data_IF_165475374488
#
_entry.id   IF_165475374488
#
_cell.length_a   1.000
_cell.length_b   1.000
_cell.length_c   1.000
_cell.angle_alpha   90.00
_cell.angle_beta   90.00
_cell.angle_gamma   90.00
#
_symmetry.space_group_name_H-M   'P 1'
#
loop_
_entity.id
_entity.type
_entity.pdbx_description
1 polymer ?
#
# COMPACT_ATOMS: atom_id res chain seq x y z
N UNK A 1 17.94 15.86 -30.59
CA UNK A 1 19.17 17.33 -30.93
C UNK A 1 17.97 18.31 -31.28
N UNK A 2 18.29 19.53 -30.22
CA UNK A 2 18.03 20.55 -30.19
C UNK A 2 18.53 21.51 -31.36
N UNK A 3 17.90 22.03 -31.99
CA UNK A 3 18.40 23.00 -32.65
C UNK A 3 18.63 24.37 -32.25
N UNK A 4 19.71 24.75 -32.39
CA UNK A 4 20.16 25.97 -31.63
C UNK A 4 19.77 27.18 -32.78
N UNK A 5 19.81 28.61 -31.82
CA UNK A 5 19.33 29.38 -32.44
C UNK A 5 19.61 30.56 -33.81
N UNK A 6 21.06 30.12 -34.05
CA UNK A 6 21.97 30.28 -34.91
C UNK A 6 21.62 29.14 -36.19
N UNK A 7 21.60 27.94 -36.07
CA UNK A 7 21.16 26.59 -36.96
C UNK A 7 19.79 26.89 -37.45
N UNK A 8 18.80 27.80 -36.62
CA UNK A 8 17.77 27.85 -36.99
C UNK A 8 17.33 28.82 -37.82
N UNK A 9 18.41 29.91 -37.44
CA UNK A 9 18.08 31.20 -38.37
C UNK A 9 18.69 30.98 -39.97
N UNK A 10 19.75 29.95 -39.87
CA UNK A 10 20.40 29.60 -40.95
C UNK A 10 19.21 28.67 -41.99
N UNK A 11 18.71 28.05 -41.31
CA UNK A 11 17.74 27.31 -41.91
C UNK A 11 16.44 28.15 -42.61
N UNK A 12 16.22 29.26 -41.74
CA UNK A 12 14.84 29.73 -42.28
C UNK A 12 15.67 30.98 -43.47
N UNK A 13 16.56 31.09 -43.33
CA UNK A 13 17.38 31.78 -44.85
C UNK A 13 18.16 30.88 -46.04
N UNK A 14 17.25 29.67 -46.22
CA UNK A 14 17.89 28.69 -46.72
C UNK A 14 19.88 28.91 -47.11
N UNK A 15 20.51 29.08 -45.83
CA UNK A 15 21.48 29.10 -45.94
C UNK A 15 22.23 27.32 -45.00
N UNK A 16 21.23 26.94 -44.64
CA UNK A 16 21.82 25.12 -44.19
C UNK A 16 20.69 24.44 -44.19
N UNK A 17 20.46 23.04 -44.70
CA UNK A 17 19.39 22.49 -44.30
C UNK A 17 19.76 21.32 -42.86
N UNK A 18 18.37 21.21 -42.62
CA UNK A 18 18.64 20.32 -41.41
C UNK A 18 18.94 18.62 -41.49
N UNK A 19 19.12 18.21 -41.22
CA UNK A 19 20.26 16.38 -41.27
C UNK A 19 19.62 15.31 -41.11
N UNK A 20 18.24 15.72 -40.71
CA UNK A 20 17.17 14.70 -40.23
C UNK A 20 15.88 15.11 -41.43
N UNK A 21 15.60 15.89 -42.45
CA UNK A 21 14.92 16.44 -43.49
C UNK A 21 14.82 15.27 -44.24
N UNK A 22 13.48 14.95 -44.93
CA UNK A 22 13.74 13.61 -45.53
C UNK A 22 13.52 14.06 -47.39
N UNK A 23 14.47 13.26 -47.66
CA UNK A 23 14.13 13.32 -49.26
C UNK A 23 12.52 13.68 -49.98
N UNK A 24 12.71 14.82 -50.79
CA UNK A 24 11.93 15.36 -51.23
C UNK A 24 10.78 16.38 -50.78
N UNK A 25 11.46 16.29 -49.18
CA UNK A 25 10.53 16.86 -48.24
C UNK A 25 10.84 18.35 -48.45
N UNK A 26 10.07 19.46 -48.22
CA UNK A 26 10.05 20.87 -48.58
C UNK A 26 10.31 21.78 -47.15
N UNK A 27 10.64 22.57 -47.31
CA UNK A 27 10.79 23.46 -45.68
C UNK A 27 10.02 23.69 -44.86
N UNK A 28 8.39 24.00 -45.26
CA UNK A 28 7.34 23.69 -44.63
C UNK A 28 6.68 22.53 -44.24
N UNK A 29 7.08 21.34 -45.04
CA UNK A 29 6.41 20.30 -44.43
C UNK A 29 7.35 19.43 -43.44
N UNK A 30 9.11 20.13 -43.51
CA UNK A 30 9.93 19.44 -42.32
C UNK A 30 9.51 19.95 -41.43
N UNK A 31 9.27 21.67 -41.03
CA UNK A 31 8.92 22.21 -40.14
C UNK A 31 7.21 22.11 -39.68
N UNK A 32 6.23 21.55 -40.20
CA UNK A 32 4.81 20.79 -39.97
C UNK A 32 5.39 19.73 -39.09
N UNK A 33 5.63 18.77 -39.69
CA UNK A 33 5.80 17.47 -39.05
C UNK A 33 7.16 17.70 -37.90
N UNK A 34 7.62 18.55 -37.53
CA UNK A 34 8.44 18.65 -36.28
C UNK A 34 7.92 19.68 -35.46
N UNK A 35 6.54 20.49 -35.67
CA UNK A 35 5.79 20.87 -34.85
C UNK A 35 4.53 19.63 -34.47
N UNK A 36 4.57 19.03 -35.38
CA UNK A 36 3.64 18.10 -35.13
C UNK A 36 4.19 16.89 -34.48
N UNK A 37 5.58 16.62 -34.47
CA UNK A 37 6.31 15.74 -33.29
C UNK A 37 6.14 16.46 -31.93
N UNK A 38 6.45 17.44 -31.60
CA UNK A 38 6.43 18.22 -30.52
C UNK A 38 5.28 18.22 -29.77
N UNK A 39 4.21 18.58 -30.41
CA UNK A 39 2.23 18.86 -30.40
C UNK A 39 2.50 17.22 -29.47
N UNK A 40 2.55 15.97 -30.50
CA UNK A 40 2.38 14.44 -29.75
C UNK A 40 3.19 14.72 -28.48
N UNK A 41 4.44 15.06 -28.11
CA UNK A 41 5.21 14.95 -27.16
C UNK A 41 4.69 15.37 -26.07
N UNK A 42 4.36 16.38 -26.16
CA UNK A 42 3.56 17.22 -25.40
C UNK A 42 2.29 17.06 -24.59
N UNK A 43 1.54 16.36 -25.85
CA UNK A 43 0.19 15.64 -25.30
C UNK A 43 0.67 14.22 -24.68
N UNK A 44 1.54 13.62 -25.11
CA UNK A 44 2.31 12.45 -24.27
C UNK A 44 2.55 12.99 -22.36
N UNK A 45 3.41 13.85 -23.06
CA UNK A 45 3.75 14.16 -21.17
C UNK A 45 2.77 14.97 -20.65
N UNK A 46 1.63 15.39 -21.03
CA UNK A 46 0.68 16.12 -20.19
C UNK A 46 -0.35 14.89 -19.81
N UNK A 47 -0.18 13.96 -20.66
CA UNK A 47 -1.14 12.31 -19.93
C UNK A 47 -0.50 11.83 -19.00
N UNK A 48 1.25 11.98 -19.45
CA UNK A 48 1.76 11.02 -18.01
C UNK A 48 2.11 12.06 -16.25
N UNK A 49 2.17 13.42 -17.09
CA UNK A 49 1.53 14.37 -15.68
C UNK A 49 0.54 13.76 -14.98
N UNK A 50 -0.50 13.96 -15.59
CA UNK A 50 -1.88 13.40 -15.18
C UNK A 50 -2.36 12.10 -14.26
N UNK A 51 -1.62 11.18 -14.98
CA UNK A 51 -1.13 9.78 -14.73
C UNK A 51 -0.75 9.76 -13.18
N UNK A 52 0.93 10.52 -13.37
CA UNK A 52 0.96 10.74 -12.08
C UNK A 52 0.61 11.24 -10.58
N UNK A 53 -0.10 12.75 -11.47
CA UNK A 53 -1.20 13.16 -10.15
C UNK A 53 -1.92 12.08 -9.50
N UNK A 54 -2.70 11.37 -10.59
CA UNK A 54 -3.95 10.36 -9.75
C UNK A 54 -3.60 9.59 -8.78
N UNK A 55 -1.57 9.35 -9.49
CA UNK A 55 -1.15 8.27 -8.51
C UNK A 55 -0.92 8.53 -7.00
N UNK A 56 -0.21 9.56 -7.34
CA UNK A 56 -0.08 10.41 -5.90
C UNK A 56 -1.10 10.25 -5.07
N UNK A 57 -1.94 11.03 -5.72
CA UNK A 57 -3.21 11.20 -4.71
C UNK A 57 -4.25 9.93 -4.22
N UNK A 58 -3.45 8.57 -4.72
CA UNK A 58 -4.05 7.55 -4.32
C UNK A 58 -3.41 7.18 -3.16
N UNK A 59 -1.84 7.46 -3.55
CA UNK A 59 -0.89 6.85 -2.51
C UNK A 59 -1.09 7.68 -0.73
N UNK A 60 -1.12 9.50 -1.43
CA UNK A 60 -1.62 9.96 -0.07
C UNK A 60 -2.57 9.66 0.81
N UNK A 61 -4.02 9.28 -0.29
CA UNK A 61 -5.08 8.97 0.63
C UNK A 61 -4.59 7.41 1.69
N UNK A 62 -4.13 6.40 1.01
CA UNK A 62 -3.55 5.30 1.87
C UNK A 62 -2.61 5.61 3.09
N UNK A 63 -2.03 6.62 2.64
CA UNK A 63 -0.57 6.42 3.69
C UNK A 63 -1.65 7.43 5.00
N UNK A 64 -2.63 8.38 4.68
CA UNK A 64 -3.34 8.83 5.59
C UNK A 64 -4.32 7.66 6.59
N UNK A 65 -4.93 7.17 5.89
CA UNK A 65 -5.58 5.79 6.47
C UNK A 65 -4.41 4.83 7.42
N UNK A 66 -3.66 4.56 6.83
CA UNK A 66 -2.56 4.09 7.98
C UNK A 66 -1.70 4.77 8.73
N UNK A 67 -1.75 5.97 8.84
CA UNK A 67 -1.56 6.53 9.66
C UNK A 67 -2.31 7.11 10.55
N UNK A 68 -3.58 7.37 10.11
CA UNK A 68 -4.75 7.43 11.35
C UNK A 68 -4.99 6.23 12.17
N UNK A 69 -4.62 4.62 11.52
CA UNK A 69 -5.19 3.43 12.17
C UNK A 69 -3.60 3.29 13.28
N UNK A 70 -2.34 3.72 12.53
CA UNK A 70 -0.97 3.56 13.54
C UNK A 70 -1.48 4.70 14.76
N UNK A 71 -1.96 5.77 14.22
CA UNK A 71 -2.18 6.59 15.81
C UNK A 71 -3.07 5.91 16.64
N UNK A 72 -4.37 5.40 15.97
CA UNK A 72 -5.38 4.70 16.91
C UNK A 72 -4.48 3.30 17.88
N UNK A 73 -3.64 2.83 17.29
CA UNK A 73 -2.78 1.73 18.10
C UNK A 73 -1.85 1.98 18.70
N UNK A 74 -1.32 3.32 19.10
CA UNK A 74 -0.49 3.80 19.51
C UNK A 74 -1.44 4.33 20.95
N UNK A 75 -2.57 4.46 20.36
CA UNK A 75 -3.56 5.44 22.02
C UNK A 75 -4.23 4.28 22.91
N UNK A 76 -4.12 2.64 22.13
CA UNK A 76 -4.42 1.56 22.75
C UNK A 76 -3.31 0.95 23.30
N UNK A 77 -2.45 1.96 23.85
CA UNK A 77 -1.13 1.15 25.00
C UNK A 77 -1.00 0.58 25.91
N UNK A 78 -1.72 -1.16 26.26
CA UNK A 78 -2.08 -1.10 26.95
C UNK A 78 -1.06 -1.51 28.09
N UNK A 79 -0.80 -1.57 29.14
CA UNK A 79 0.34 -1.55 30.16
C UNK A 79 0.48 -2.89 30.92
N UNK A 80 1.21 -3.67 29.62
CA UNK A 80 1.57 -5.07 29.76
C UNK A 80 2.19 -5.35 30.64
N UNK A 81 3.10 -4.51 30.75
CA UNK A 81 4.46 -4.64 32.00
C UNK A 81 3.71 -4.60 33.27
N UNK A 82 2.86 -3.65 33.39
CA UNK A 82 2.18 -3.27 34.80
C UNK A 82 1.15 -4.67 34.85
N UNK A 83 0.64 -4.99 33.90
CA UNK A 83 -0.58 -6.24 34.05
C UNK A 83 0.37 -7.54 34.44
N UNK A 84 1.47 -7.74 33.58
CA UNK A 84 2.37 -8.59 34.50
C UNK A 84 2.74 -8.61 35.74
N UNK A 85 3.34 -7.57 35.97
CA UNK A 85 4.09 -7.38 37.18
C UNK A 85 2.79 -7.63 38.37
N UNK A 86 1.66 -7.20 38.32
CA UNK A 86 0.58 -7.10 39.43
C UNK A 86 0.10 -8.70 38.95
N UNK A 87 0.59 -9.43 37.94
CA UNK A 87 -0.27 -11.01 38.56
C UNK A 87 1.44 -11.24 39.24
N UNK A 88 2.08 -11.34 39.14
CA UNK A 88 3.84 -12.16 40.15
C UNK A 88 3.57 -11.39 41.21
N UNK A 89 3.04 -10.42 41.43
CA UNK A 89 2.83 -9.89 42.76
C UNK A 89 1.61 -10.76 44.04
N UNK A 90 0.77 -10.64 42.74
CA UNK A 90 -0.66 -11.28 43.22
C UNK A 90 -0.35 -13.13 43.88
N UNK A 91 0.27 -13.84 42.83
CA UNK A 91 0.88 -14.85 43.18
C UNK A 91 2.09 -14.91 44.76
N UNK A 92 2.83 -13.96 44.47
CA UNK A 92 3.47 -14.28 45.78
C UNK A 92 3.34 -13.60 47.15
N UNK A 93 1.87 -12.86 46.86
CA UNK A 93 1.19 -12.74 48.01
C UNK A 93 0.30 -13.55 48.64
N UNK A 94 0.02 -14.68 47.49
CA UNK A 94 -0.56 -16.12 47.83
C UNK A 94 0.25 -16.98 48.20
N UNK A 95 1.64 -16.61 47.95
CA UNK A 95 2.26 -17.51 48.52
C UNK A 95 3.30 -17.49 50.26
N UNK A 96 2.41 -16.41 50.33
CA UNK A 96 3.46 -15.59 51.60
C UNK A 96 2.30 -16.58 52.52
N UNK A 97 3.05 -16.71 53.73
CA UNK A 97 2.36 -17.48 54.91
C UNK A 97 2.06 -16.53 56.20
N UNK A 98 0.66 -15.82 55.99
CA UNK A 98 0.19 -15.22 56.62
C UNK A 98 0.32 -15.64 57.97
N UNK A 99 0.10 -15.29 59.22
CA UNK A 99 0.05 -15.61 60.67
C UNK A 99 -1.17 -14.49 61.17
N UNK A 100 -2.25 -15.08 60.48
CA UNK A 100 -3.27 -14.02 61.61
C UNK A 100 -4.38 -15.17 61.13
N UNK A 101 -5.77 -14.89 62.17
CA UNK A 101 -6.80 -15.55 62.11
C UNK A 101 -7.07 -16.27 61.33
N UNK A 102 -7.49 -15.68 60.07
CA UNK A 102 -7.96 -15.71 58.53
C UNK A 102 -7.81 -16.83 58.00
N UNK A 103 -6.11 -16.99 58.21
CA UNK A 103 -5.59 -18.68 57.29
C UNK A 103 -4.77 -17.51 55.95
N UNK A 104 -4.22 -18.82 55.34
CA UNK A 104 -3.85 -17.98 54.19
C UNK A 104 -4.57 -17.15 53.02
N UNK A 105 -4.25 -15.69 52.68
CA UNK A 105 -4.76 -15.28 51.45
C UNK A 105 -5.91 -15.67 50.58
N UNK A 106 -5.32 -17.13 50.15
CA UNK A 106 -5.91 -18.29 48.93
C UNK A 106 -7.01 -18.41 49.55
N UNK A 107 -7.23 -18.17 51.42
CA UNK A 107 -8.62 -18.85 51.68
C UNK A 107 -9.75 -17.81 51.65
N UNK A 108 -9.78 -16.53 51.37
CA UNK A 108 -10.46 -15.42 51.93
C UNK A 108 -11.42 -15.28 50.26
N UNK A 109 -12.63 -15.18 50.21
CA UNK A 109 -13.31 -14.99 49.44
C UNK A 109 -13.13 -13.42 48.94
N UNK A 110 -13.01 -12.48 49.02
CA UNK A 110 -12.74 -11.46 48.49
C UNK A 110 -11.48 -11.54 48.01
N UNK A 111 -10.04 -12.45 48.36
CA UNK A 111 -9.35 -11.99 47.53
C UNK A 111 -9.66 -13.05 46.57
N UNK A 112 -9.87 -13.81 46.73
CA UNK A 112 -10.57 -14.86 45.19
C UNK A 112 -10.80 -14.21 44.18
N UNK A 113 -12.23 -13.63 44.70
CA UNK A 113 -12.74 -12.72 43.53
C UNK A 113 -12.18 -11.56 43.09
N UNK A 114 -11.11 -10.85 43.97
CA UNK A 114 -10.24 -9.87 42.93
C UNK A 114 -9.27 -10.93 42.31
N UNK A 115 -8.61 -11.70 42.22
CA UNK A 115 -7.94 -12.20 41.67
C UNK A 115 -8.37 -12.57 40.48
N UNK A 116 -9.31 -13.17 40.26
CA UNK A 116 -10.76 -13.80 38.95
C UNK A 116 -10.87 -12.68 38.36
N UNK A 117 -11.34 -11.40 38.76
CA UNK A 117 -11.78 -10.20 38.28
C UNK A 117 -10.87 -9.54 37.67
N UNK A 118 -9.26 -9.67 38.69
CA UNK A 118 -7.98 -9.00 37.86
C UNK A 118 -7.49 -10.21 36.05
N UNK A 119 -7.65 -11.59 36.53
CA UNK A 119 -7.24 -12.34 35.49
C UNK A 119 -7.97 -12.12 34.16
N UNK A 120 -9.31 -12.35 34.39
CA UNK A 120 -10.41 -11.57 33.27
C UNK A 120 -10.07 -10.42 32.46
N UNK A 121 -9.83 -9.25 33.46
CA UNK A 121 -9.36 -8.04 32.77
C UNK A 121 -8.74 -7.82 31.97
N UNK A 122 -7.04 -8.58 32.43
CA UNK A 122 -5.92 -8.90 32.05
C UNK A 122 -5.75 -9.69 31.01
N UNK A 123 -6.66 -10.98 30.76
CA UNK A 123 -6.78 -11.63 29.42
C UNK A 123 -7.31 -11.24 28.12
N UNK A 124 -8.29 -9.97 28.57
CA UNK A 124 -9.52 -9.39 27.94
C UNK A 124 -8.05 -8.60 27.21
N UNK A 125 -7.37 -7.42 28.30
CA UNK A 125 -6.52 -6.42 27.73
C UNK A 125 -5.17 -7.12 27.10
N UNK A 126 -4.86 -8.48 27.26
CA UNK A 126 -3.97 -8.78 26.61
C UNK A 126 -4.64 -9.61 25.13
N UNK A 127 -5.66 -9.84 24.95
CA UNK A 127 -6.49 -9.88 23.44
C UNK A 127 -7.21 -9.17 22.59
N UNK A 128 -7.42 -7.87 23.06
CA UNK A 128 -8.13 -7.04 22.61
C UNK A 128 -6.94 -6.49 21.42
N UNK A 129 -7.48 -7.01 20.04
CA UNK A 129 -6.99 -6.95 19.06
C UNK A 129 -7.80 -6.14 18.57
N UNK A 130 -6.87 -4.92 18.06
CA UNK A 130 -7.47 -3.52 17.70
C UNK A 130 -7.58 -4.17 16.17
N UNK A 131 -8.54 -3.66 15.66
CA UNK A 131 -8.74 -4.10 13.77
C UNK A 131 -8.15 -2.95 12.91
N UNK A 132 -7.18 -3.07 11.81
CA UNK A 132 -5.88 -3.05 10.96
C UNK A 132 -6.63 -3.24 9.47
N UNK A 133 -8.26 -2.48 9.61
CA UNK A 133 -8.74 -2.35 8.06
C UNK A 133 -8.17 -1.69 7.09
N UNK A 134 -7.27 -0.80 7.39
CA UNK A 134 -6.36 0.09 6.25
C UNK A 134 -5.24 -0.39 5.61
N UNK A 135 -4.64 -1.36 7.00
CA UNK A 135 -3.01 -2.13 6.45
C UNK A 135 -3.63 -3.74 5.90
N UNK A 136 -4.90 -4.42 6.22
CA UNK A 136 -5.82 -5.42 5.62
C UNK A 136 -6.13 -4.86 4.12
N UNK A 137 -6.80 -3.65 4.03
CA UNK A 137 -6.98 -3.64 2.74
C UNK A 137 -5.72 -3.54 1.82
N UNK A 138 -4.52 -3.05 2.02
CA UNK A 138 -3.44 -3.25 1.22
C UNK A 138 -3.03 -4.17 1.59
N UNK A 139 -2.91 -5.35 1.81
CA UNK A 139 -2.47 -6.31 1.91
C UNK A 139 -3.11 -7.17 0.45
N UNK A 140 -4.40 -6.72 0.81
CA UNK A 140 -5.26 -7.69 -0.32
C UNK A 140 -5.00 -7.12 -1.44
N UNK A 141 -4.54 -6.00 -1.54
CA UNK A 141 -4.59 -4.96 -3.08
C UNK A 141 -2.96 -5.91 -3.44
N UNK A 142 -1.57 -5.70 -2.64
CA UNK A 142 -0.84 -6.05 -2.93
C UNK A 142 -1.13 -7.59 -3.72
N UNK A 143 -2.19 -8.67 -2.86
CA UNK A 143 -2.13 -9.92 -3.05
C UNK A 143 -2.71 -10.33 -4.33
N UNK A 144 -3.84 -9.33 -4.65
CA UNK A 144 -4.26 -8.87 -5.78
C UNK A 144 -3.61 -8.75 -7.28
N UNK A 145 -2.73 -7.73 -7.32
CA UNK A 145 -1.31 -7.10 -7.62
C UNK A 145 -0.69 -8.10 -8.21
N UNK A 146 -0.56 -9.44 -7.29
CA UNK A 146 0.45 -10.77 -7.73
C UNK A 146 -0.02 -11.53 -8.33
N UNK A 147 -1.72 -11.26 -8.53
CA UNK A 147 -2.65 -12.19 -9.22
C UNK A 147 -2.44 -11.53 -10.70
N UNK A 148 -2.26 -10.57 -10.81
CA UNK A 148 -2.33 -9.17 -11.65
C UNK A 148 -1.35 -9.86 -12.66
N UNK A 149 -0.18 -9.38 -12.12
CA UNK A 149 1.34 -10.52 -12.57
C UNK A 149 1.66 -11.57 -13.27
N UNK A 150 0.73 -12.63 -12.44
CA UNK A 150 0.80 -14.05 -12.75
C UNK A 150 0.04 -13.73 -14.60
N UNK A 151 -0.78 -13.50 -14.18
CA UNK A 151 -1.91 -13.13 -15.46
C UNK A 151 -1.15 -12.55 -16.81
N UNK A 152 -0.47 -11.45 -16.39
CA UNK A 152 0.21 -10.78 -17.41
C UNK A 152 1.28 -11.64 -18.26
N UNK A 153 2.53 -12.28 -17.26
CA UNK A 153 2.90 -13.69 -17.59
C UNK A 153 2.36 -14.71 -18.24
N UNK A 154 1.56 -15.33 -17.84
CA UNK A 154 0.31 -15.94 -18.64
C UNK A 154 0.04 -15.47 -20.20
N UNK A 155 -0.02 -14.23 -20.35
CA UNK A 155 -0.50 -14.13 -21.63
C UNK A 155 0.62 -13.71 -22.41
N UNK A 156 2.08 -13.57 -21.66
CA UNK A 156 3.22 -13.40 -22.18
C UNK A 156 3.80 -14.48 -23.01
N UNK A 157 4.05 -15.66 -22.03
CA UNK A 157 4.03 -16.75 -22.17
C UNK A 157 3.53 -17.78 -22.85
N UNK A 158 1.66 -17.55 -23.55
CA UNK A 158 1.20 -18.10 -24.44
C UNK A 158 1.09 -17.24 -25.74
N UNK A 159 1.67 -16.87 -25.84
CA UNK A 159 0.93 -15.32 -26.87
C UNK A 159 0.90 -16.10 -28.10
N UNK A 160 -0.44 -16.11 -28.94
CA UNK A 160 -0.63 -16.32 -30.10
C UNK A 160 -1.11 -17.83 -29.74
N UNK A 161 -1.29 -18.50 -28.83
CA UNK A 161 -1.36 -19.80 -28.88
C UNK A 161 -3.10 -20.11 -28.65
N UNK A 162 -3.80 -18.74 -28.40
CA UNK A 162 -5.62 -18.99 -27.58
C UNK A 162 -5.91 -20.20 -26.74
N UNK A 163 -4.95 -20.18 -26.17
CA UNK A 163 -5.03 -21.35 -24.93
C UNK A 163 -4.78 -21.14 -23.47
N UNK A 164 -5.17 -19.50 -22.87
CA UNK A 164 -4.91 -19.33 -22.04
C UNK A 164 -6.32 -18.68 -21.21
N UNK A 165 -7.56 -18.43 -22.13
CA UNK A 165 -8.75 -17.75 -21.87
C UNK A 165 -8.97 -17.92 -20.51
N UNK A 166 -9.05 -19.84 -20.36
CA UNK A 166 -10.15 -19.72 -18.81
C UNK A 166 -9.56 -19.96 -17.81
N UNK A 167 -7.84 -20.13 -17.95
CA UNK A 167 -6.87 -19.44 -16.50
C UNK A 167 -7.25 -18.27 -16.49
N UNK A 168 -7.17 -17.40 -17.27
CA UNK A 168 -6.82 -16.00 -17.15
C UNK A 168 -7.92 -15.72 -16.58
N UNK A 169 -9.39 -16.16 -16.64
CA UNK A 169 -10.72 -15.70 -16.45
C UNK A 169 -10.96 -16.24 -14.74
N UNK A 170 -9.88 -16.91 -14.58
CA UNK A 170 -10.45 -17.69 -13.49
C UNK A 170 -9.67 -17.21 -12.03
N UNK A 171 -8.39 -16.27 -12.78
CA UNK A 171 -7.46 -15.56 -11.85
C UNK A 171 -7.52 -14.16 -12.20
N UNK A 172 -8.96 -13.71 -13.14
CA UNK A 172 -9.06 -12.25 -12.81
C UNK A 172 -9.96 -12.04 -12.11
N UNK A 173 -10.90 -13.35 -11.70
CA UNK A 173 -11.88 -13.55 -10.70
C UNK A 173 -11.44 -13.93 -9.02
N UNK A 174 -10.52 -14.30 -9.28
CA UNK A 174 -10.01 -14.33 -8.24
C UNK A 174 -8.91 -13.33 -7.74
N UNK A 175 -8.36 -12.16 -8.58
CA UNK A 175 -7.79 -10.96 -8.37
C UNK A 175 -9.61 -10.14 -7.78
N UNK A 176 -10.65 -10.61 -7.73
CA UNK A 176 -11.49 -9.56 -8.05
C UNK A 176 -11.84 -9.78 -6.37
N UNK A 177 -11.82 -11.11 -6.12
CA UNK A 177 -12.18 -11.89 -4.98
C UNK A 177 -11.60 -11.52 -3.29
N UNK A 178 -10.01 -11.39 -3.70
CA UNK A 178 -9.37 -10.79 -2.88
C UNK A 178 -9.10 -8.96 -2.69
N UNK A 179 -9.76 -8.15 -3.62
CA UNK A 179 -9.79 -6.97 -3.17
C UNK A 179 -11.27 -6.67 -2.66
N UNK A 180 -12.19 -7.99 -2.52
CA UNK A 180 -13.79 -7.83 -2.21
C UNK A 180 -13.60 -7.87 -0.77
N UNK A 181 -12.01 -9.38 -0.57
CA UNK A 181 -12.34 -9.54 1.03
C UNK A 181 -11.43 -8.29 1.81
N UNK A 182 -11.27 -7.22 1.69
CA UNK A 182 -10.75 -5.89 1.79
C UNK A 182 -11.98 -5.22 2.55
N UNK A 183 -13.32 -5.78 2.22
CA UNK A 183 -14.22 -4.48 2.47
C UNK A 183 -15.25 -4.78 3.22
#
# INVERSE_FOLDING_TARGET
MTMTLIEMDGFLRGKCLPGDMKVNETNAEYLLRKMNELQQKLKESERYGRQEDITIENLERKVEQLAAENAALKQEEIPLGAIENGRAFADRLEAYPFECQGGNLNMCSDWQELRRCFEHLSEWAMHGHAETPATDAILSEVRASGVDAAIEHLHKKFEGTGRVGVPVMALEWLAKEIRQEAK
#
